data_IF_374206983897
#
_entry.id   IF_374206983897
#
_cell.length_a   1.000
_cell.length_b   1.000
_cell.length_c   1.000
_cell.angle_alpha   90.00
_cell.angle_beta   90.00
_cell.angle_gamma   90.00
#
_symmetry.space_group_name_H-M   'P 1'
#
loop_
_entity.id
_entity.type
_entity.pdbx_description
1 polymer ?
#
# COMPACT_ATOMS: atom_id res chain seq x y z
N UNK A 1 2.74 9.18 2.23
CA UNK A 1 3.73 9.66 1.66
C UNK A 1 4.65 8.26 1.89
N UNK A 2 5.13 7.25 1.82
CA UNK A 2 6.77 6.61 2.55
C UNK A 2 7.72 7.33 2.39
N UNK A 3 8.15 6.65 3.48
CA UNK A 3 9.75 7.16 3.68
C UNK A 3 10.71 6.12 3.91
N UNK A 4 11.59 6.26 3.54
CA UNK A 4 12.86 5.35 3.62
C UNK A 4 13.94 5.75 3.50
N UNK A 5 14.98 5.60 5.02
CA UNK A 5 16.06 5.86 4.81
C UNK A 5 17.27 5.58 4.22
N UNK A 6 18.05 6.67 3.47
CA UNK A 6 18.76 6.12 2.72
C UNK A 6 19.86 5.38 3.09
N UNK A 7 19.80 5.28 4.17
CA UNK A 7 20.80 4.29 5.36
C UNK A 7 20.54 3.16 5.60
N UNK A 8 19.16 2.56 5.07
CA UNK A 8 18.97 1.18 5.57
C UNK A 8 20.02 0.46 4.90
N UNK A 9 20.28 -0.88 5.76
CA UNK A 9 21.09 -2.18 5.00
C UNK A 9 20.20 -2.76 3.68
N UNK A 10 19.14 -2.64 3.95
CA UNK A 10 18.10 -3.80 2.79
C UNK A 10 17.08 -2.53 1.78
N UNK A 11 17.94 -1.43 1.03
CA UNK A 11 16.64 -0.89 0.63
C UNK A 11 15.91 -1.09 -0.56
N UNK A 12 14.30 -1.10 -0.34
CA UNK A 12 13.51 -1.57 -1.17
C UNK A 12 12.29 -0.59 -1.51
N UNK A 13 12.70 0.63 -1.31
CA UNK A 13 11.31 1.69 -1.80
C UNK A 13 11.15 1.97 -3.28
N UNK A 14 12.43 2.20 -3.84
CA UNK A 14 13.24 1.82 -5.49
C UNK A 14 12.91 0.92 -6.01
N UNK A 15 12.54 -0.52 -5.71
CA UNK A 15 12.46 -1.83 -6.02
C UNK A 15 10.77 -1.65 -5.95
N UNK A 16 10.63 -1.45 -4.94
CA UNK A 16 8.25 -1.24 -4.87
C UNK A 16 7.53 -0.40 -5.27
N UNK A 17 8.71 0.52 -6.20
CA UNK A 17 7.60 1.92 -6.89
C UNK A 17 7.91 1.58 -8.52
N UNK A 18 9.02 0.52 -8.79
CA UNK A 18 9.20 -0.35 -9.93
C UNK A 18 8.05 -0.96 -10.18
N UNK A 19 7.66 -1.86 -9.30
CA UNK A 19 6.87 -2.75 -8.81
C UNK A 19 5.02 -2.19 -9.79
N UNK A 20 5.08 -1.30 -8.55
CA UNK A 20 3.49 -0.26 -8.98
C UNK A 20 3.90 -0.13 -10.03
N UNK A 21 4.72 0.82 -10.63
CA UNK A 21 4.66 1.28 -12.17
C UNK A 21 4.52 0.55 -13.22
N UNK A 22 4.88 -0.66 -12.90
CA UNK A 22 4.55 -1.84 -13.82
C UNK A 22 3.29 -2.14 -13.80
N UNK A 23 2.50 -2.22 -12.44
CA UNK A 23 0.75 -2.87 -11.84
C UNK A 23 -0.05 -1.67 -12.46
N UNK A 24 0.43 -0.50 -12.82
CA UNK A 24 -0.26 0.91 -12.76
C UNK A 24 -1.26 0.63 -14.09
N UNK A 25 -2.67 0.89 -13.63
CA UNK A 25 -3.85 0.75 -14.72
C UNK A 25 -4.72 -0.42 -14.25
N UNK A 26 -4.02 -1.42 -13.30
CA UNK A 26 -4.60 -2.47 -12.62
C UNK A 26 -5.77 -2.44 -11.69
N UNK A 27 -7.43 -2.67 -11.50
CA UNK A 27 -8.07 -2.59 -10.76
C UNK A 27 -7.51 -3.09 -9.62
N UNK A 28 -7.71 -1.65 -8.02
CA UNK A 28 -7.27 -2.32 -6.49
C UNK A 28 -5.50 -1.71 -6.63
N UNK A 29 -5.18 -1.40 -7.92
CA UNK A 29 -3.63 -0.80 -7.45
C UNK A 29 -3.32 0.70 -7.42
N UNK A 30 -3.03 0.81 -6.47
CA UNK A 30 -2.67 2.49 -6.35
C UNK A 30 -1.52 3.36 -6.89
N UNK A 31 -2.19 4.86 -7.09
CA UNK A 31 -1.54 5.53 -8.53
C UNK A 31 -0.27 6.38 -7.73
N UNK A 32 0.74 6.21 -8.30
CA UNK A 32 2.26 6.28 -7.99
C UNK A 32 2.11 7.82 -8.56
N UNK A 33 2.47 9.13 -7.95
CA UNK A 33 2.64 10.40 -7.73
C UNK A 33 4.00 10.75 -8.64
N UNK A 34 5.12 10.65 -6.97
CA UNK A 34 6.20 10.64 -7.41
C UNK A 34 7.42 9.92 -7.21
N UNK A 35 8.44 9.50 -6.95
CA UNK A 35 9.38 8.87 -6.35
C UNK A 35 10.64 9.56 -6.40
N UNK A 36 11.16 9.65 -5.48
CA UNK A 36 12.65 10.10 -5.48
C UNK A 36 13.39 10.09 -4.60
N UNK A 37 14.72 10.86 -4.28
CA UNK A 37 15.60 11.09 -2.94
C UNK A 37 15.52 12.78 -2.64
N UNK A 38 14.58 12.46 -1.64
CA UNK A 38 14.84 13.98 -0.62
C UNK A 38 15.47 13.87 0.89
N UNK A 39 16.53 14.31 0.46
CA UNK A 39 17.66 14.60 2.08
C UNK A 39 18.34 12.98 2.09
N UNK A 40 17.69 13.23 3.70
CA UNK A 40 18.66 11.55 4.22
C UNK A 40 17.12 10.30 3.65
N UNK A 41 15.86 10.44 3.02
CA UNK A 41 15.10 9.36 2.49
C UNK A 41 15.27 9.06 0.72
N UNK A 42 14.65 8.42 0.88
CA UNK A 42 14.12 7.96 -0.43
C UNK A 42 12.34 8.28 0.14
N UNK A 43 11.19 8.74 -0.98
CA UNK A 43 10.61 8.95 -0.71
C UNK A 43 9.31 8.31 -1.89
N UNK A 44 8.46 8.05 -1.12
CA UNK A 44 7.30 7.60 -2.86
C UNK A 44 5.84 8.36 -1.98
N UNK A 45 5.82 8.95 -3.11
CA UNK A 45 4.14 9.54 -2.94
C UNK A 45 2.81 8.81 -3.51
N UNK A 46 1.88 8.26 -3.08
CA UNK A 46 1.27 7.61 -4.03
C UNK A 46 -0.47 7.98 -3.59
N UNK A 47 -1.31 7.57 -3.76
CA UNK A 47 -2.59 7.51 -3.50
C UNK A 47 -3.01 7.24 -2.20
N UNK A 48 -4.04 7.80 -1.54
CA UNK A 48 -4.23 7.70 0.12
C UNK A 48 -5.29 6.74 -0.65
N UNK A 49 -5.46 5.71 0.61
CA UNK A 49 -6.21 4.76 0.62
C UNK A 49 -7.50 5.01 2.13
N UNK A 50 -7.97 4.13 1.98
CA UNK A 50 -8.73 4.00 3.32
C UNK A 50 -8.49 3.09 4.50
N UNK A 51 -9.26 2.82 5.27
CA UNK A 51 -8.16 1.84 6.42
C UNK A 51 -8.17 0.23 5.80
N UNK A 52 -7.33 -0.46 6.31
CA UNK A 52 -6.46 -1.38 6.30
C UNK A 52 -7.46 -2.73 6.84
N UNK A 53 -7.98 -3.90 6.62
CA UNK A 53 -8.86 -4.96 6.54
C UNK A 53 -8.52 -5.18 7.63
N UNK A 54 -7.52 -5.53 8.53
CA UNK A 54 -7.34 -5.43 9.99
C UNK A 54 -7.53 -4.40 10.68
N UNK A 55 -7.52 -3.17 10.13
CA UNK A 55 -8.13 -1.92 11.02
C UNK A 55 -10.03 -1.90 11.07
N UNK A 56 -10.79 -2.31 10.17
CA UNK A 56 -11.71 -2.98 9.71
C UNK A 56 -12.15 -3.96 10.75
N UNK A 57 -11.55 -4.78 10.66
CA UNK A 57 -11.50 -6.02 11.34
C UNK A 57 -11.79 -5.71 13.12
N UNK A 58 -11.07 -5.06 13.24
CA UNK A 58 -10.46 -4.93 14.77
C UNK A 58 -11.63 -3.54 15.03
N UNK A 59 -12.28 -2.98 14.47
CA UNK A 59 -13.44 -1.62 14.36
C UNK A 59 -14.48 -2.65 14.08
N UNK A 60 -14.58 -4.10 13.56
CA UNK A 60 -15.99 -5.10 14.01
C UNK A 60 -15.68 -6.07 15.11
N UNK A 61 -15.02 -5.45 16.02
CA UNK A 61 -14.55 -6.54 17.21
C UNK A 61 -13.75 -7.81 16.69
N UNK A 62 -13.45 -8.07 15.51
CA UNK A 62 -12.40 -8.91 15.45
C UNK A 62 -13.47 -10.37 14.71
N UNK A 63 -14.79 -9.97 14.36
CA UNK A 63 -15.67 -10.58 13.23
C UNK A 63 -16.50 -10.23 12.59
N UNK A 64 -15.89 -10.19 11.10
CA UNK A 64 -16.65 -10.38 10.06
C UNK A 64 -18.23 -11.22 9.90
N UNK A 65 -18.86 -11.15 8.93
CA UNK A 65 -20.30 -11.79 8.59
C UNK A 65 -19.43 -13.05 7.41
N UNK A 66 -20.07 -14.17 7.62
CA UNK A 66 -19.68 -14.31 6.32
C UNK A 66 -20.16 -13.47 5.29
N UNK A 67 -21.20 -12.60 4.85
CA UNK A 67 -21.16 -12.27 3.43
C UNK A 67 -20.25 -11.00 3.57
N UNK A 68 -19.50 -10.40 4.35
CA UNK A 68 -18.49 -9.89 4.53
C UNK A 68 -17.37 -10.34 3.59
N UNK A 69 -16.96 -11.64 4.30
CA UNK A 69 -16.03 -12.45 4.04
C UNK A 69 -16.22 -12.98 2.91
N UNK A 70 -16.99 -13.13 2.15
CA UNK A 70 -17.61 -13.82 0.55
C UNK A 70 -17.18 -12.58 -0.56
N UNK A 71 -17.74 -11.26 0.10
CA UNK A 71 -17.49 -10.47 -0.87
C UNK A 71 -15.83 -9.78 -1.13
N UNK A 72 -15.59 -10.19 0.00
CA UNK A 72 -13.92 -9.50 0.18
C UNK A 72 -13.20 -10.77 -0.25
N UNK A 73 -13.52 -11.79 -0.31
CA UNK A 73 -12.86 -12.82 -1.18
C UNK A 73 -13.06 -13.15 -2.62
N UNK A 74 -14.34 -12.46 -2.89
CA UNK A 74 -14.71 -12.20 -4.61
C UNK A 74 -12.99 -11.24 -5.22
N UNK A 75 -12.94 -10.68 -4.49
CA UNK A 75 -11.91 -9.16 -5.18
C UNK A 75 -10.40 -9.47 -4.29
N UNK A 76 -10.40 -10.38 -4.03
CA UNK A 76 -9.06 -10.75 -3.38
C UNK A 76 -8.36 -11.77 -3.82
#
# INVERSE_FOLDING_TARGET
>A
IKLESVKTKHPQLHIESKFYKMMQGGVGIPSIKWCGAEGDYNVMVMELLGPSLEDLFNFCSRKFTLKTVLLLADQM
#
